data_IF_009089130762
#
_entry.id   IF_009089130762
#
_cell.length_a   1.000
_cell.length_b   1.000
_cell.length_c   1.000
_cell.angle_alpha   90.00
_cell.angle_beta   90.00
_cell.angle_gamma   90.00
#
_symmetry.space_group_name_H-M   'P 1'
#
loop_
_entity.id
_entity.type
_entity.pdbx_description
1 polymer ?
#
# COMPACT_ATOMS: atom_id res chain seq x y z
N UNK A 1 20.08 -10.83 -66.00
CA UNK A 1 18.40 -9.33 -65.82
C UNK A 1 18.03 -10.57 -64.74
N UNK A 2 17.51 -11.53 -65.06
CA UNK A 2 16.87 -12.28 -63.94
C UNK A 2 17.58 -12.97 -62.63
N UNK A 3 19.11 -13.22 -63.13
CA UNK A 3 19.23 -13.53 -62.22
C UNK A 3 20.02 -12.43 -61.09
N UNK A 4 20.04 -11.11 -61.08
CA UNK A 4 20.40 -9.83 -60.51
C UNK A 4 19.33 -9.69 -60.11
N UNK A 5 18.02 -10.05 -59.79
CA UNK A 5 16.97 -9.55 -59.23
C UNK A 5 16.80 -10.34 -58.03
N UNK A 6 17.01 -11.89 -58.34
CA UNK A 6 16.98 -13.10 -57.23
C UNK A 6 17.39 -12.58 -55.90
N UNK A 7 19.18 -12.18 -56.45
CA UNK A 7 20.41 -11.81 -55.56
C UNK A 7 20.10 -10.37 -54.62
N UNK A 8 19.21 -9.76 -55.52
CA UNK A 8 18.45 -8.45 -54.88
C UNK A 8 17.26 -8.63 -53.74
N UNK A 9 16.34 -9.66 -54.10
CA UNK A 9 15.37 -10.07 -53.42
C UNK A 9 15.85 -10.94 -51.88
N UNK A 10 16.39 -11.58 -52.00
CA UNK A 10 17.60 -12.41 -50.55
C UNK A 10 18.30 -11.10 -50.17
N UNK A 11 18.98 -10.34 -50.95
CA UNK A 11 19.37 -8.99 -49.96
C UNK A 11 18.88 -8.35 -49.06
N UNK A 12 17.18 -7.97 -49.68
CA UNK A 12 16.37 -7.18 -49.29
C UNK A 12 15.67 -7.88 -47.82
N UNK A 13 15.95 -9.35 -48.20
CA UNK A 13 15.15 -10.47 -46.99
C UNK A 13 16.01 -10.34 -46.35
N UNK A 14 17.09 -10.88 -46.72
CA UNK A 14 18.40 -10.32 -45.64
C UNK A 14 18.70 -8.80 -44.67
N UNK A 15 18.42 -8.07 -45.50
CA UNK A 15 18.36 -6.65 -44.88
C UNK A 15 17.27 -6.35 -43.81
N UNK A 16 16.57 -7.13 -44.00
CA UNK A 16 14.60 -6.80 -43.26
C UNK A 16 15.57 -7.77 -41.53
N UNK A 17 16.21 -8.40 -41.81
CA UNK A 17 16.62 -8.76 -40.41
C UNK A 17 17.27 -7.56 -39.47
N UNK A 18 17.90 -6.65 -40.35
CA UNK A 18 18.07 -5.35 -39.27
C UNK A 18 17.09 -5.00 -38.40
N UNK A 19 17.25 -5.69 -37.09
CA UNK A 19 17.18 -4.95 -35.44
C UNK A 19 15.74 -4.05 -35.30
N UNK A 20 14.97 -4.67 -35.83
CA UNK A 20 13.59 -4.83 -34.87
C UNK A 20 14.33 -4.83 -33.77
N UNK A 21 14.15 -4.65 -32.60
CA UNK A 21 14.62 -5.00 -31.23
C UNK A 21 12.99 -5.55 -31.15
N UNK A 22 13.35 -6.98 -31.01
CA UNK A 22 11.75 -6.98 -30.68
C UNK A 22 11.75 -6.38 -29.07
N UNK A 23 10.80 -5.17 -29.37
CA UNK A 23 10.38 -5.31 -27.70
C UNK A 23 9.55 -6.48 -27.45
N UNK A 24 10.23 -7.29 -26.50
CA UNK A 24 9.78 -8.31 -25.81
C UNK A 24 8.91 -7.67 -24.82
N UNK A 25 7.45 -7.41 -25.09
CA UNK A 25 6.63 -7.26 -23.91
C UNK A 25 6.48 -8.58 -23.15
N UNK A 26 6.74 -8.86 -21.79
CA UNK A 26 6.38 -9.60 -21.30
C UNK A 26 5.65 -9.25 -19.98
N UNK A 27 4.48 -10.31 -19.74
CA UNK A 27 3.28 -9.97 -18.71
C UNK A 27 4.33 -10.41 -17.41
N UNK A 28 4.38 -9.23 -16.38
CA UNK A 28 4.90 -9.42 -15.09
C UNK A 28 3.69 -9.80 -14.35
N UNK A 29 3.42 -10.70 -13.72
CA UNK A 29 3.15 -11.04 -12.12
C UNK A 29 2.60 -10.11 -11.30
N UNK A 30 1.47 -9.26 -11.16
CA UNK A 30 1.77 -8.49 -9.96
C UNK A 30 1.08 -9.15 -8.33
N UNK A 31 1.37 -8.57 -7.38
CA UNK A 31 0.95 -8.67 -6.26
C UNK A 31 -0.40 -9.36 -6.04
N UNK A 32 -0.98 -9.10 -6.57
CA UNK A 32 -2.60 -10.06 -6.38
C UNK A 32 -2.26 -11.47 -6.59
N UNK A 33 -1.92 -11.31 -7.62
CA UNK A 33 -1.74 -13.06 -8.53
C UNK A 33 -0.62 -13.72 -7.60
N UNK A 34 0.65 -12.89 -6.94
CA UNK A 34 2.02 -13.98 -6.07
C UNK A 34 0.91 -14.20 -4.73
N UNK A 35 -0.25 -12.96 -4.19
CA UNK A 35 -0.74 -13.32 -3.31
C UNK A 35 -1.52 -14.75 -3.02
N UNK A 36 -2.66 -14.63 -4.09
CA UNK A 36 -3.65 -15.54 -4.76
C UNK A 36 -2.85 -16.95 -4.40
N UNK A 37 -1.74 -17.33 -5.55
CA UNK A 37 -0.82 -18.32 -5.60
C UNK A 37 -0.03 -18.78 -4.21
N UNK A 38 0.11 -17.76 -3.63
CA UNK A 38 1.02 -18.33 -2.46
C UNK A 38 0.39 -18.58 -1.32
N UNK A 39 -0.67 -17.94 -1.06
CA UNK A 39 -1.64 -18.45 0.11
C UNK A 39 -1.55 -17.62 1.03
N UNK A 40 -1.21 -15.87 0.75
CA UNK A 40 -0.62 -15.02 1.63
C UNK A 40 -1.68 -13.97 1.56
N UNK A 41 -1.61 -13.36 2.95
CA UNK A 41 -2.49 -12.22 3.03
C UNK A 41 -1.84 -11.14 2.25
N UNK A 42 -2.76 -10.47 1.28
CA UNK A 42 -2.38 -9.25 0.80
C UNK A 42 -3.25 -8.39 1.69
N UNK A 43 -2.33 -7.25 1.65
CA UNK A 43 -2.93 -5.94 1.92
C UNK A 43 -3.04 -4.40 1.12
N UNK A 44 -4.43 -4.02 0.81
CA UNK A 44 -4.99 -2.78 -0.52
C UNK A 44 -4.48 -2.14 0.68
N UNK A 45 -3.11 -0.97 0.93
CA UNK A 45 -3.18 0.05 1.27
C UNK A 45 -3.81 1.25 0.71
N UNK A 46 -4.70 1.91 1.12
CA UNK A 46 -5.39 3.00 0.29
C UNK A 46 -6.59 2.62 -0.78
N UNK A 47 -7.05 1.56 -0.33
CA UNK A 47 -7.63 0.94 -1.43
C UNK A 47 -9.14 2.02 -1.94
N UNK A 48 -9.19 2.92 -1.55
CA UNK A 48 -10.59 4.42 -1.37
C UNK A 48 -10.40 5.27 -2.59
N UNK A 49 -8.54 5.46 -2.91
CA UNK A 49 -8.26 6.06 -3.48
C UNK A 49 -8.04 5.81 -5.32
N UNK A 50 -7.90 4.47 -5.84
CA UNK A 50 -7.98 4.17 -6.75
C UNK A 50 -9.51 4.62 -7.58
N UNK A 51 -9.67 4.52 -9.02
CA UNK A 51 -10.95 4.49 -9.64
C UNK A 51 -11.95 3.27 -9.62
N UNK A 52 -13.17 3.44 -9.44
CA UNK A 52 -14.17 1.99 -8.84
C UNK A 52 -13.70 1.02 -10.21
N UNK A 53 -13.64 1.48 -11.31
CA UNK A 53 -12.75 0.57 -12.22
C UNK A 53 -11.77 -0.95 -11.53
N UNK A 54 -10.96 -0.16 -11.32
CA UNK A 54 -9.94 -0.56 -10.44
C UNK A 54 -9.94 -1.64 -9.70
N UNK A 55 -11.13 -0.91 -7.96
CA UNK A 55 -11.30 -1.76 -7.09
C UNK A 55 -12.48 -3.03 -7.75
N UNK A 56 -13.22 -2.63 -8.60
CA UNK A 56 -14.19 -3.65 -9.30
C UNK A 56 -13.88 -5.14 -9.78
N UNK A 57 -12.34 -4.35 -10.09
CA UNK A 57 -11.38 -5.65 -10.60
C UNK A 57 -11.16 -6.80 -10.14
N UNK A 58 -11.04 -6.53 -8.33
CA UNK A 58 -11.30 -7.30 -6.93
C UNK A 58 -12.33 -7.96 -6.82
N UNK A 59 -13.70 -7.61 -7.55
CA UNK A 59 -15.02 -8.01 -6.74
C UNK A 59 -15.41 -9.81 -7.05
N UNK A 60 -14.89 -10.12 -7.96
CA UNK A 60 -14.67 -11.68 -8.28
C UNK A 60 -13.75 -12.39 -7.33
N UNK A 61 -13.03 -11.63 -6.75
CA UNK A 61 -11.91 -12.26 -5.83
C UNK A 61 -12.67 -12.42 -3.90
N UNK A 62 -13.49 -11.36 -4.04
CA UNK A 62 -14.34 -11.05 -3.14
C UNK A 62 -15.55 -11.64 -2.91
N UNK A 63 -16.46 -12.47 -3.61
CA UNK A 63 -17.14 -13.32 -3.49
C UNK A 63 -17.42 -15.18 -3.01
N UNK A 64 -18.15 -14.90 -2.70
CA UNK A 64 -18.06 -16.22 -1.61
C UNK A 64 -17.71 -17.39 -2.00
N UNK A 65 -17.57 -17.70 -3.49
CA UNK A 65 -17.07 -18.73 -4.42
C UNK A 65 -15.92 -17.68 -5.25
N UNK A 66 -14.72 -17.21 -4.63
CA UNK A 66 -13.79 -16.25 -5.13
C UNK A 66 -13.15 -17.00 -6.48
N UNK A 67 -13.40 -16.05 -7.70
CA UNK A 67 -12.70 -16.49 -8.70
C UNK A 67 -11.44 -15.19 -9.03
N UNK A 68 -10.71 -15.13 -9.88
CA UNK A 68 -9.92 -14.38 -10.52
C UNK A 68 -9.18 -14.82 -11.59
N UNK A 69 -9.07 -13.70 -12.75
CA UNK A 69 -8.52 -14.32 -13.96
C UNK A 69 -7.74 -12.82 -14.69
N UNK A 70 -6.14 -13.38 -15.20
CA UNK A 70 -5.17 -12.52 -16.12
C UNK A 70 -5.59 -12.80 -17.28
N UNK A 71 -6.10 -11.88 -18.43
CA UNK A 71 -6.68 -12.16 -19.55
C UNK A 71 -5.85 -11.71 -20.26
N UNK A 72 -4.89 -10.40 -19.51
CA UNK A 72 -4.01 -9.79 -20.35
C UNK A 72 -2.43 -10.39 -20.77
N UNK A 73 -2.58 -11.44 -20.04
CA UNK A 73 -0.84 -12.61 -20.25
C UNK A 73 -1.60 -13.82 -21.79
N UNK A 74 -1.38 -13.23 -22.42
CA UNK A 74 -0.90 -13.14 -24.03
C UNK A 74 -0.30 -14.97 -23.89
N UNK A 75 0.65 -15.25 -23.42
CA UNK A 75 1.26 -16.76 -23.12
C UNK A 75 0.66 -17.58 -22.05
N UNK A 76 -0.43 -17.56 -21.17
CA UNK A 76 -0.72 -18.54 -20.54
C UNK A 76 -2.15 -19.10 -21.42
N UNK A 77 -2.13 -20.78 -21.06
CA UNK A 77 -3.34 -21.60 -21.76
C UNK A 77 -4.43 -21.10 -20.80
N UNK A 78 -4.45 -20.81 -19.54
CA UNK A 78 -5.33 -20.74 -19.24
C UNK A 78 -4.80 -19.53 -18.33
N UNK A 79 -6.24 -18.68 -18.37
CA UNK A 79 -6.00 -17.16 -17.79
C UNK A 79 -6.65 -17.23 -16.59
N UNK A 80 -7.24 -18.47 -15.71
CA UNK A 80 -8.03 -18.30 -14.43
C UNK A 80 -7.02 -18.80 -13.37
N UNK A 81 -6.55 -18.02 -12.22
CA UNK A 81 -5.93 -18.47 -11.05
C UNK A 81 -6.19 -19.35 -10.21
N UNK A 82 -5.61 -20.02 -9.91
CA UNK A 82 -6.12 -21.35 -8.40
C UNK A 82 -6.35 -20.33 -7.45
N UNK A 83 -7.38 -20.18 -6.85
CA UNK A 83 -7.20 -19.45 -5.55
C UNK A 83 -6.89 -20.78 -4.62
N UNK A 84 -6.18 -20.42 -3.62
CA UNK A 84 -5.92 -21.56 -2.74
C UNK A 84 -6.40 -21.36 -1.37
N UNK A 85 -6.68 -22.20 -0.60
CA UNK A 85 -7.39 -22.49 1.23
C UNK A 85 -6.23 -20.89 2.03
N UNK A 86 -6.21 -20.64 2.50
CA UNK A 86 -5.76 -19.64 3.60
C UNK A 86 -5.62 -18.24 3.01
N UNK A 87 -6.30 -18.01 1.47
CA UNK A 87 -5.91 -16.83 1.09
C UNK A 87 -6.58 -15.56 1.89
N UNK A 88 -6.49 -14.24 1.73
CA UNK A 88 -6.72 -13.51 3.13
C UNK A 88 -6.49 -12.11 2.08
N UNK A 89 -7.30 -11.34 2.12
CA UNK A 89 -7.33 -10.00 1.55
C UNK A 89 -7.52 -8.93 3.24
N UNK A 90 -6.71 -8.23 2.91
CA UNK A 90 -7.32 -6.56 3.72
C UNK A 90 -7.26 -5.36 3.10
N UNK A 91 -7.69 -4.51 3.41
CA UNK A 91 -7.88 -3.09 2.73
C UNK A 91 -8.02 -2.27 3.73
N UNK A 92 -7.40 -0.95 3.71
CA UNK A 92 -7.03 0.22 4.25
C UNK A 92 -8.19 1.13 3.81
N UNK A 93 -8.49 1.89 4.12
CA UNK A 93 -9.48 2.94 3.91
C UNK A 93 -9.75 4.43 3.96
N UNK A 94 -9.64 5.64 3.94
CA UNK A 94 -9.39 6.56 4.13
C UNK A 94 -11.37 7.15 4.71
N UNK A 95 -11.20 7.84 5.62
CA UNK A 95 -12.56 8.01 6.50
C UNK A 95 -12.75 10.00 6.77
N UNK A 96 -12.91 10.77 5.61
CA UNK A 96 -12.60 12.25 6.57
C UNK A 96 -13.52 12.42 7.54
N UNK A 97 -14.70 11.96 8.41
CA UNK A 97 -15.54 11.70 9.05
C UNK A 97 -16.12 10.77 9.83
N UNK A 98 -16.35 10.39 10.77
CA UNK A 98 -17.76 9.16 11.19
C UNK A 98 -18.60 9.24 9.87
N UNK A 99 -19.35 10.00 9.60
CA UNK A 99 -20.66 10.62 9.00
C UNK A 99 -19.94 10.72 7.32
N UNK A 100 -18.89 10.67 7.01
CA UNK A 100 -18.81 11.13 5.65
C UNK A 100 -18.96 9.79 4.87
N UNK A 101 -19.54 9.34 4.10
CA UNK A 101 -19.55 7.56 2.89
C UNK A 101 -17.77 7.87 2.95
N UNK A 102 -17.76 6.48 2.58
CA UNK A 102 -16.37 5.46 2.04
C UNK A 102 -16.53 6.21 0.76
N UNK A 103 -15.24 6.56 0.12
CA UNK A 103 -14.82 6.47 -1.71
C UNK A 103 -15.19 4.70 -2.51
N UNK A 104 -15.90 3.74 -2.01
CA UNK A 104 -16.81 2.88 -2.39
C UNK A 104 -17.56 1.95 -2.94
N UNK A 105 -17.95 1.50 -3.76
CA UNK A 105 -18.85 1.12 -4.49
C UNK A 105 -19.69 0.37 -3.52
N UNK A 106 -21.36 0.51 -3.47
CA UNK A 106 -21.78 -0.42 -2.18
C UNK A 106 -21.63 -2.04 -2.60
N UNK A 107 -21.62 -2.44 -3.68
CA UNK A 107 -21.01 -3.25 -4.65
C UNK A 107 -19.82 -4.18 -3.44
N UNK A 108 -18.99 -3.33 -3.76
CA UNK A 108 -17.52 -3.65 -2.87
C UNK A 108 -17.80 -3.52 -1.30
N UNK A 109 -18.58 -2.68 -1.04
CA UNK A 109 -18.77 -2.68 0.71
C UNK A 109 -19.38 -4.02 1.01
N UNK A 110 -20.38 -4.47 0.31
CA UNK A 110 -21.35 -5.19 0.87
C UNK A 110 -20.38 -6.56 0.55
N UNK A 111 -19.17 -6.50 -0.20
CA UNK A 111 -18.56 -8.07 0.07
C UNK A 111 -17.28 -7.97 0.61
N UNK A 112 -16.85 -6.95 1.92
CA UNK A 112 -16.28 -6.76 3.02
C UNK A 112 -16.79 -6.64 4.22
N UNK A 113 -15.99 -7.23 5.38
CA UNK A 113 -16.39 -7.13 6.36
C UNK A 113 -15.35 -5.60 7.36
N UNK A 114 -16.45 -4.64 7.32
CA UNK A 114 -15.62 -3.25 7.65
C UNK A 114 -15.40 -2.99 8.80
N UNK A 115 -14.73 -3.07 9.55
CA UNK A 115 -13.98 -2.18 10.71
C UNK A 115 -13.61 -1.30 10.94
N UNK A 116 -14.43 0.13 11.63
CA UNK A 116 -14.30 1.36 11.96
C UNK A 116 -13.20 1.32 13.29
N UNK A 117 -12.19 1.74 13.16
CA UNK A 117 -11.13 2.23 13.90
C UNK A 117 -11.44 3.42 14.58
N UNK A 118 -12.18 4.04 15.80
CA UNK A 118 -11.72 5.00 16.48
C UNK A 118 -10.42 5.97 16.62
N UNK A 119 -10.58 7.34 16.34
CA UNK A 119 -9.49 8.17 16.37
C UNK A 119 -9.50 8.31 17.91
N UNK A 120 -7.76 8.22 18.02
CA UNK A 120 -7.21 7.93 19.23
C UNK A 120 -7.29 9.33 20.38
N UNK A 121 -7.99 8.67 21.56
CA UNK A 121 -8.12 10.19 22.73
C UNK A 121 -7.00 11.20 23.01
N UNK A 122 -7.31 12.16 23.66
CA UNK A 122 -5.78 12.50 24.09
C UNK A 122 -5.00 11.75 24.95
N UNK A 123 -5.72 11.16 25.93
CA UNK A 123 -5.35 10.01 26.82
C UNK A 123 -4.35 8.63 26.27
N UNK A 124 -4.90 8.25 24.80
CA UNK A 124 -4.23 7.08 24.28
C UNK A 124 -3.20 7.64 23.73
N UNK A 125 -3.10 9.00 23.29
CA UNK A 125 -2.19 9.58 22.38
C UNK A 125 -1.22 9.76 23.38
N UNK A 126 -1.46 10.35 24.52
CA UNK A 126 -0.56 10.98 26.19
C UNK A 126 0.22 9.69 26.35
N UNK A 127 -0.69 8.46 26.85
CA UNK A 127 0.38 7.01 26.66
C UNK A 127 0.94 6.50 25.56
N UNK A 128 0.62 6.82 24.38
CA UNK A 128 1.48 6.05 23.29
C UNK A 128 2.79 7.18 23.56
N UNK A 129 2.41 8.29 23.19
CA UNK A 129 3.88 9.45 23.75
C UNK A 129 4.71 9.30 24.85
N UNK A 130 4.27 8.71 25.86
CA UNK A 130 5.28 8.91 27.19
C UNK A 130 5.56 7.07 26.98
N UNK A 131 5.04 6.02 26.44
CA UNK A 131 5.93 4.84 26.15
C UNK A 131 6.98 5.22 25.62
N UNK A 132 6.89 5.62 24.23
CA UNK A 132 7.58 5.95 22.95
C UNK A 132 8.66 6.54 23.69
N UNK A 133 8.82 7.30 24.78
CA UNK A 133 9.50 8.54 25.34
C UNK A 133 10.39 7.77 25.87
N UNK A 134 9.62 6.68 26.93
CA UNK A 134 10.43 5.99 27.82
C UNK A 134 11.22 4.96 27.17
N UNK A 135 10.83 4.77 26.02
CA UNK A 135 11.98 3.73 25.18
C UNK A 135 13.14 4.27 24.64
N UNK A 136 12.74 5.07 23.66
CA UNK A 136 13.86 6.06 24.00
C UNK A 136 15.32 6.42 24.32
N UNK A 137 14.35 7.21 25.87
CA UNK A 137 15.41 7.33 27.26
C UNK A 137 16.47 6.25 27.40
N UNK A 138 15.80 4.77 27.60
CA UNK A 138 16.05 3.34 27.54
C UNK A 138 17.23 2.94 26.48
N UNK A 139 16.73 3.42 25.36
CA UNK A 139 18.13 3.27 24.31
C UNK A 139 18.83 4.21 24.10
N UNK A 140 19.80 5.15 24.84
CA UNK A 140 19.84 6.20 24.90
C UNK A 140 21.36 6.29 25.91
N UNK A 141 22.41 5.89 25.78
CA UNK A 141 23.51 5.79 26.68
C UNK A 141 24.14 7.63 26.70
N UNK A 142 23.33 7.30 28.42
CA UNK A 142 24.41 8.71 28.84
C UNK A 142 23.63 10.38 28.44
N UNK A 143 23.37 10.49 26.98
CA UNK A 143 22.89 11.85 27.11
C UNK A 143 21.50 12.43 27.07
N UNK A 144 20.74 11.54 26.78
CA UNK A 144 18.88 11.86 27.38
C UNK A 144 19.19 11.87 29.02
N UNK A 145 19.86 12.02 30.00
CA UNK A 145 20.04 12.26 31.25
C UNK A 145 19.23 13.61 31.82
N UNK A 146 19.33 14.45 30.71
CA UNK A 146 18.40 15.85 30.75
C UNK A 146 16.98 15.52 31.27
N UNK A 147 16.74 15.03 32.98
CA UNK A 147 15.56 15.09 32.77
C UNK A 147 14.94 16.26 32.75
N UNK A 148 15.72 17.57 32.81
CA UNK A 148 14.93 19.22 32.48
C UNK A 148 14.57 18.58 31.32
N UNK A 149 15.16 18.53 30.15
CA UNK A 149 14.91 18.71 29.18
C UNK A 149 13.29 17.20 28.75
N UNK A 150 13.38 15.83 29.32
CA UNK A 150 12.46 15.61 29.17
C UNK A 150 11.11 16.35 29.60
N UNK A 151 11.00 16.55 31.14
CA UNK A 151 10.11 17.47 31.87
C UNK A 151 9.66 18.22 30.84
N UNK A 152 10.19 19.14 30.47
CA UNK A 152 10.17 20.37 29.13
C UNK A 152 9.30 19.95 28.15
N UNK A 153 9.72 18.30 27.61
CA UNK A 153 8.66 18.20 26.22
C UNK A 153 7.27 17.78 27.17
N UNK A 154 7.49 16.93 28.28
CA UNK A 154 6.69 16.36 28.99
C UNK A 154 5.02 17.88 28.83
N UNK A 155 5.87 19.14 29.78
CA UNK A 155 4.99 19.91 29.58
C UNK A 155 4.36 20.83 28.58
N UNK A 156 5.45 20.62 27.24
CA UNK A 156 5.04 21.62 26.20
C UNK A 156 4.12 20.38 25.31
N UNK A 157 3.44 19.23 26.09
CA UNK A 157 2.78 18.27 24.78
C UNK A 157 1.48 18.32 25.57
N UNK A 158 1.68 18.60 27.05
CA UNK A 158 0.45 19.14 28.14
C UNK A 158 -0.07 20.24 27.67
N UNK A 159 0.33 21.41 27.71
CA UNK A 159 0.17 22.52 26.86
C UNK A 159 -0.35 22.70 25.61
N UNK A 160 0.09 22.01 24.65
CA UNK A 160 -0.13 21.59 23.06
C UNK A 160 -1.90 20.88 23.08
N UNK A 161 -1.99 19.85 24.11
CA UNK A 161 -3.27 18.95 24.14
C UNK A 161 -4.19 19.98 24.61
N UNK A 162 -3.88 21.08 25.45
CA UNK A 162 -4.97 21.62 26.17
C UNK A 162 -5.04 22.81 25.33
N UNK A 163 -4.64 23.72 23.88
CA UNK A 163 -5.26 24.70 23.26
C UNK A 163 -6.09 24.15 22.69
N UNK A 164 -7.12 25.23 22.30
CA UNK A 164 -8.66 25.35 21.84
C UNK A 164 -8.13 25.22 20.53
N UNK A 165 -8.42 24.09 20.03
CA UNK A 165 -8.31 24.16 18.33
C UNK A 165 -6.66 23.13 18.27
N UNK A 166 -6.25 22.41 18.87
CA UNK A 166 -5.13 22.00 18.89
C UNK A 166 -5.34 20.93 17.30
N UNK A 167 -4.48 20.98 16.56
CA UNK A 167 -4.47 20.11 15.52
C UNK A 167 -3.07 19.11 15.96
N UNK A 168 -2.76 18.34 17.25
CA UNK A 168 -1.97 17.82 17.66
C UNK A 168 -1.95 16.00 17.01
N UNK A 169 -1.25 15.64 16.37
CA UNK A 169 -1.11 14.28 16.23
C UNK A 169 -0.25 12.96 16.75
N UNK A 170 -0.08 11.71 16.68
CA UNK A 170 0.75 11.19 17.04
C UNK A 170 2.03 11.51 16.05
N UNK A 171 1.52 11.44 14.44
CA UNK A 171 2.90 11.78 13.97
C UNK A 171 3.83 13.05 14.46
N UNK A 172 2.72 14.40 14.60
CA UNK A 172 3.74 15.59 15.16
C UNK A 172 3.98 14.91 16.70
N UNK A 173 3.95 14.45 17.21
CA UNK A 173 4.31 14.20 18.31
C UNK A 173 5.76 13.14 18.30
N UNK A 174 5.28 11.95 17.47
CA UNK A 174 6.81 11.29 17.53
C UNK A 174 7.94 12.10 16.27
N UNK A 175 7.51 12.74 15.55
CA UNK A 175 8.89 13.86 15.15
C UNK A 175 9.50 14.66 15.87
N UNK A 176 8.63 15.26 17.35
CA UNK A 176 9.20 15.95 18.23
C UNK A 176 10.22 14.74 18.85
N UNK A 177 9.85 13.38 19.06
CA UNK A 177 10.62 12.90 19.65
C UNK A 177 11.58 11.79 18.76
N UNK A 178 11.54 12.10 17.64
CA UNK A 178 12.71 11.90 16.41
C UNK A 178 13.55 13.69 16.73
N UNK A 179 13.32 14.28 16.58
CA UNK A 179 14.08 15.62 16.05
C UNK A 179 15.05 16.11 17.97
N UNK A 180 14.26 15.32 19.09
CA UNK A 180 14.67 15.02 20.41
C UNK A 180 16.29 14.09 20.26
N UNK A 181 15.74 12.89 20.02
CA UNK A 181 16.73 11.86 19.33
C UNK A 181 17.85 12.15 18.67
N UNK A 182 17.82 13.26 17.98
CA UNK A 182 18.88 13.89 16.83
C UNK A 182 20.18 14.92 17.15
N UNK A 183 19.29 15.64 18.47
CA UNK A 183 20.42 16.76 18.85
C UNK A 183 20.49 16.21 20.62
#
# INVERSE_FOLDING_TARGET
>A
IKMKLESMSELLASSQLSTKEKTNFQFKEGPVVSSIQTSSVLLLEDFDLPSQAVTERLNSLLETEPSFSVTEDLTRKYHDVKILPQFQLVATVHQDTDTSPLNLSPATLSRFTVIRIPGYSKNDMKEIFQRKLQQVLSESEERYNNKAFVESLCDLVEEEFNKPGSQLTLYKLFNWLNFARLH
#
